data_IF_611357449059
#
_entry.id   IF_611357449059
#
_cell.length_a   1.000
_cell.length_b   1.000
_cell.length_c   1.000
_cell.angle_alpha   90.00
_cell.angle_beta   90.00
_cell.angle_gamma   90.00
#
_symmetry.space_group_name_H-M   'P 1'
#
loop_
_entity.id
_entity.type
_entity.pdbx_description
1 polymer ?
#
# COMPACT_ATOMS: atom_id res chain seq x y z
N UNK A 1 7.97 6.61 -11.02
CA UNK A 1 7.12 7.08 -9.63
C UNK A 1 7.82 6.40 -8.65
N UNK A 2 8.25 7.21 -7.29
CA UNK A 2 8.58 6.66 -6.32
C UNK A 2 8.10 5.51 -5.18
N UNK A 3 8.71 4.54 -5.02
CA UNK A 3 8.55 3.60 -4.09
C UNK A 3 9.41 3.68 -2.86
N UNK A 4 9.62 4.12 -1.90
CA UNK A 4 10.04 4.27 -0.89
C UNK A 4 10.26 3.37 0.54
N UNK A 5 10.87 3.06 1.03
CA UNK A 5 11.48 2.47 2.31
C UNK A 5 10.79 3.20 2.89
N UNK A 6 9.70 2.72 4.05
CA UNK A 6 9.12 3.17 5.49
C UNK A 6 10.02 3.67 6.95
N UNK A 7 10.99 2.81 6.47
CA UNK A 7 11.99 2.96 7.76
C UNK A 7 12.43 4.67 7.40
N UNK A 8 12.32 4.74 6.19
CA UNK A 8 13.22 5.69 5.45
C UNK A 8 12.95 7.02 5.44
N UNK A 9 11.42 7.27 5.20
CA UNK A 9 10.70 7.87 4.71
C UNK A 9 9.12 8.02 4.86
N UNK A 10 8.20 8.30 5.36
CA UNK A 10 6.47 8.36 5.28
C UNK A 10 5.96 9.27 4.58
N UNK A 11 7.04 9.66 3.48
CA UNK A 11 7.13 10.49 1.96
C UNK A 11 7.27 10.08 1.19
N UNK A 12 5.87 9.56 -0.09
CA UNK A 12 6.50 8.90 -1.53
C UNK A 12 5.52 9.88 -2.28
N UNK A 13 6.49 10.21 -3.46
CA UNK A 13 5.56 11.19 -4.54
C UNK A 13 5.74 12.76 -4.07
N UNK A 14 5.22 12.62 -2.77
CA UNK A 14 5.30 14.13 -2.18
C UNK A 14 4.17 14.26 -1.45
N UNK A 15 3.41 13.13 -0.87
CA UNK A 15 2.36 12.89 0.00
C UNK A 15 2.92 12.03 1.39
N UNK A 16 2.40 12.08 2.09
CA UNK A 16 2.40 11.34 3.38
C UNK A 16 1.28 10.00 2.93
N UNK A 17 2.03 9.02 3.99
CA UNK A 17 1.09 7.67 4.36
C UNK A 17 -0.18 8.00 4.82
N UNK A 18 -0.08 9.25 5.50
CA UNK A 18 -1.70 9.79 5.78
C UNK A 18 -2.47 10.93 4.79
N UNK A 19 -2.06 11.14 3.69
CA UNK A 19 -2.68 11.82 2.82
C UNK A 19 -3.49 11.60 1.79
N UNK A 20 -3.08 10.26 1.51
CA UNK A 20 -3.72 9.66 0.49
C UNK A 20 -3.36 7.89 0.90
N UNK A 21 -4.44 6.71 -0.02
CA UNK A 21 -4.40 5.37 0.12
C UNK A 21 -2.94 5.10 -0.04
N UNK A 22 -2.61 3.92 0.64
CA UNK A 22 -0.91 3.78 0.58
C UNK A 22 -0.83 2.33 0.46
N UNK A 23 -0.14 1.59 -0.32
CA UNK A 23 0.54 0.22 -0.30
C UNK A 23 1.50 -0.13 0.26
N UNK A 24 1.54 -0.54 1.59
CA UNK A 24 2.72 -0.75 2.53
C UNK A 24 3.27 -2.26 1.80
N UNK A 25 4.15 -2.54 1.73
CA UNK A 25 4.30 -3.73 1.40
C UNK A 25 5.70 -4.25 2.00
N UNK A 26 5.40 -5.30 3.17
CA UNK A 26 6.33 -5.70 4.24
C UNK A 26 7.24 -7.21 3.06
N UNK A 27 8.32 -6.84 2.64
CA UNK A 27 9.53 -7.78 2.07
C UNK A 27 10.45 -7.92 2.42
N UNK A 28 10.49 -7.94 4.18
CA UNK A 28 11.64 -8.06 5.17
C UNK A 28 12.05 -9.07 5.05
N UNK A 29 11.39 -10.25 4.51
CA UNK A 29 11.50 -11.72 3.98
C UNK A 29 12.19 -12.54 2.83
N UNK A 30 12.31 -11.41 1.80
CA UNK A 30 12.65 -11.45 0.48
C UNK A 30 13.78 -11.09 0.22
N UNK A 31 14.61 -11.62 -0.18
CA UNK A 31 16.35 -11.88 -0.75
C UNK A 31 16.62 -11.84 -1.94
N UNK A 32 18.15 -10.77 -2.27
CA UNK A 32 18.21 -11.48 -3.19
C UNK A 32 17.72 -10.73 -4.89
N UNK A 33 17.55 -11.58 -5.88
CA UNK A 33 16.71 -11.17 -6.92
C UNK A 33 15.09 -11.01 -6.66
N UNK A 34 15.30 -11.73 -5.68
CA UNK A 34 13.52 -11.78 -5.70
C UNK A 34 13.06 -10.11 -4.69
N UNK A 35 13.72 -9.62 -3.85
CA UNK A 35 13.63 -8.27 -3.53
C UNK A 35 13.83 -7.37 -4.43
N UNK A 36 14.66 -7.35 -5.71
CA UNK A 36 14.74 -6.26 -6.63
C UNK A 36 13.56 -6.97 -7.69
N UNK A 37 13.23 -7.64 -7.97
CA UNK A 37 11.86 -8.13 -8.53
C UNK A 37 10.99 -7.41 -7.95
N UNK A 38 11.08 -7.53 -6.63
CA UNK A 38 9.67 -6.88 -6.18
C UNK A 38 9.43 -5.53 -6.27
N UNK A 39 10.58 -4.84 -6.10
CA UNK A 39 10.74 -3.59 -5.72
C UNK A 39 10.58 -3.06 -7.03
N UNK A 40 10.94 -3.73 -9.08
CA UNK A 40 10.57 -3.36 -9.72
C UNK A 40 8.65 -3.33 -10.07
N UNK A 41 8.17 -4.63 -9.17
CA UNK A 41 6.81 -4.65 -9.23
C UNK A 41 5.92 -3.46 -8.65
N UNK A 42 6.82 -3.46 -7.48
CA UNK A 42 6.27 -1.76 -7.04
C UNK A 42 6.35 -0.53 -7.76
N UNK A 43 7.51 -0.70 -8.44
CA UNK A 43 7.60 0.83 -8.99
C UNK A 43 6.71 0.44 -10.72
N UNK A 44 6.65 -0.38 -10.95
CA UNK A 44 5.26 -0.68 -12.15
C UNK A 44 3.82 -0.07 -11.52
N UNK A 45 3.67 -0.71 -10.85
CA UNK A 45 2.35 -0.65 -10.02
C UNK A 45 1.74 1.15 -9.53
N UNK A 46 3.25 1.50 -9.02
CA UNK A 46 3.24 2.79 -8.50
C UNK A 46 2.51 3.90 -9.83
N UNK A 47 3.41 3.33 -11.14
CA UNK A 47 3.12 4.26 -12.20
C UNK A 47 1.87 3.73 -12.88
N UNK A 48 1.10 2.76 -12.87
CA UNK A 48 -0.30 2.73 -13.20
C UNK A 48 -1.28 3.45 -12.51
N UNK A 49 -0.71 3.77 -11.13
CA UNK A 49 -1.73 4.23 -10.24
C UNK A 49 -1.58 5.75 -10.07
N UNK A 50 -0.54 6.21 -10.55
CA UNK A 50 0.05 7.94 -10.83
C UNK A 50 -0.96 8.84 -11.27
N UNK A 51 -1.64 8.64 -11.94
CA UNK A 51 -2.76 9.47 -12.81
C UNK A 51 -4.40 9.02 -12.08
N UNK A 52 -4.22 9.82 -10.99
CA UNK A 52 -5.25 9.07 -10.07
C UNK A 52 -6.96 10.02 -10.48
N UNK A 53 -7.95 9.06 -10.37
CA UNK A 53 -9.41 9.54 -10.55
C UNK A 53 -9.50 9.89 -9.08
N UNK A 54 -9.75 11.00 -8.12
CA UNK A 54 -9.92 10.89 -6.79
C UNK A 54 -11.30 11.72 -6.71
N UNK A 55 -12.47 10.71 -6.23
CA UNK A 55 -13.38 10.77 -5.99
C UNK A 55 -14.12 11.56 -4.70
N UNK A 56 -14.63 12.82 -4.63
CA UNK A 56 -14.89 13.50 -3.14
C UNK A 56 -17.06 13.32 -3.22
N UNK A 57 -17.27 12.50 -2.57
CA UNK A 57 -18.60 12.07 -2.98
C UNK A 57 -18.49 11.23 -4.22
N UNK A 58 -19.78 12.33 -4.87
CA UNK A 58 -20.11 11.67 -6.28
C UNK A 58 -19.28 12.48 -7.18
N UNK A 59 -18.31 13.11 -6.97
CA UNK A 59 -17.33 14.10 -7.93
C UNK A 59 -16.17 13.16 -7.89
N UNK A 60 -15.57 12.61 -9.18
CA UNK A 60 -14.65 12.21 -9.40
C UNK A 60 -13.80 13.16 -10.55
N UNK A 61 -12.61 13.67 -9.72
CA UNK A 61 -11.60 14.46 -11.07
C UNK A 61 -10.69 13.53 -10.56
N UNK A 62 -9.91 13.63 -12.42
CA UNK A 62 -8.63 13.16 -12.86
C UNK A 62 -7.75 14.25 -12.16
N UNK A 63 -7.21 14.42 -11.37
CA UNK A 63 -5.79 14.52 -10.59
C UNK A 63 -4.36 14.61 -11.69
N UNK A 64 -3.58 14.89 -11.57
CA UNK A 64 -2.67 14.69 -11.90
C UNK A 64 -1.62 14.59 -10.59
N UNK A 65 -2.04 13.73 -9.97
CA UNK A 65 -2.02 12.60 -8.58
C UNK A 65 -1.88 11.40 -8.26
N UNK A 66 -0.91 10.71 -7.37
CA UNK A 66 -1.81 9.35 -7.48
C UNK A 66 -2.93 9.00 -6.80
N UNK A 67 -3.76 8.37 -7.39
CA UNK A 67 -4.55 7.43 -6.28
C UNK A 67 -4.09 6.22 -5.27
N UNK A 68 -2.99 5.98 -5.36
CA UNK A 68 -2.53 4.81 -4.30
C UNK A 68 -0.49 5.61 -4.14
N UNK A 69 -0.42 5.94 -3.23
CA UNK A 69 0.98 5.87 -2.75
C UNK A 69 1.78 4.64 -2.13
N UNK A 70 2.92 4.40 -2.50
CA UNK A 70 3.79 3.43 -2.40
C UNK A 70 4.53 2.91 -1.22
N UNK A 71 4.60 2.10 -0.45
CA UNK A 71 6.07 1.91 0.23
C UNK A 71 6.43 0.62 0.66
N UNK A 72 7.54 0.59 1.09
CA UNK A 72 8.37 -1.14 1.37
C UNK A 72 8.53 -0.88 2.81
N UNK A 73 8.64 -1.85 3.46
CA UNK A 73 8.95 -2.10 5.03
C UNK A 73 10.69 -3.60 4.86
N UNK A 74 11.11 -3.39 4.64
CA UNK A 74 12.06 -4.12 4.40
C UNK A 74 12.98 -4.71 5.98
N UNK A 75 12.44 -3.74 6.69
CA UNK A 75 13.07 -3.89 8.57
C UNK A 75 12.15 -3.92 9.31
N UNK A 76 11.82 -4.81 10.05
CA UNK A 76 10.60 -4.69 11.08
C UNK A 76 11.23 -3.94 12.27
N UNK A 77 9.77 -3.64 12.93
CA UNK A 77 9.74 -2.13 13.30
C UNK A 77 9.27 -0.86 13.32
N UNK A 78 8.97 -0.26 14.19
CA UNK A 78 8.83 1.47 14.00
C UNK A 78 7.34 1.94 13.44
N UNK A 79 7.44 2.48 12.17
CA UNK A 79 5.80 2.71 11.20
C UNK A 79 5.64 1.69 10.68
N UNK A 80 6.31 0.28 10.19
CA UNK A 80 5.93 -1.14 9.94
C UNK A 80 4.72 -0.85 10.51
N UNK A 81 5.57 -1.89 12.42
CA UNK A 81 4.67 -2.21 13.42
C UNK A 81 3.37 -1.53 12.90
N UNK A 82 3.42 -0.09 13.44
CA UNK A 82 1.92 0.95 13.85
C UNK A 82 1.38 0.39 12.42
N UNK A 83 1.77 0.42 11.16
CA UNK A 83 0.60 0.25 10.32
C UNK A 83 0.21 -1.45 10.14
N UNK A 84 0.87 -2.35 11.01
CA UNK A 84 0.40 -3.65 10.96
C UNK A 84 -0.79 -3.87 12.37
N UNK A 85 -0.56 -2.84 13.53
CA UNK A 85 -1.50 -2.17 14.20
C UNK A 85 -3.17 -2.07 14.19
N UNK A 86 -3.01 -0.97 12.96
CA UNK A 86 -3.79 0.13 12.65
C UNK A 86 -4.68 -0.85 11.69
N UNK A 87 -3.78 -1.86 10.42
CA UNK A 87 -4.54 -2.78 10.33
C UNK A 87 -5.32 -4.03 11.02
N UNK A 88 -4.75 -4.37 12.38
CA UNK A 88 -5.03 -5.17 12.95
C UNK A 88 -5.07 -6.42 12.83
N UNK A 89 -3.71 -6.77 12.13
CA UNK A 89 -2.64 -7.69 11.98
C UNK A 89 -2.08 -7.95 12.95
N UNK A 90 -2.05 -9.41 13.17
CA UNK A 90 -1.66 -9.84 14.61
C UNK A 90 0.03 -10.77 13.95
N UNK A 91 1.10 -10.76 14.78
CA UNK A 91 2.21 -11.50 14.27
C UNK A 91 1.83 -13.21 14.11
N UNK A 92 1.19 -13.97 14.28
CA UNK A 92 0.80 -15.21 14.03
C UNK A 92 -0.43 -14.89 12.74
N UNK A 93 -0.68 -13.86 11.94
CA UNK A 93 -1.51 -14.04 11.16
C UNK A 93 -0.83 -13.83 9.81
N UNK A 94 0.27 -13.62 10.05
CA UNK A 94 0.45 -13.41 8.25
C UNK A 94 2.10 -14.31 8.64
N UNK A 95 2.66 -15.54 7.54
CA UNK A 95 3.73 -16.24 7.67
C UNK A 95 4.37 -15.94 6.69
N UNK A 96 4.74 -15.14 6.10
CA UNK A 96 5.10 -14.68 4.85
C UNK A 96 5.27 -13.33 4.02
N UNK A 97 5.88 -12.72 3.26
CA UNK A 97 5.71 -11.27 2.57
C UNK A 97 4.10 -11.05 2.44
N UNK A 98 3.73 -9.63 2.51
CA UNK A 98 2.50 -9.47 2.45
C UNK A 98 2.29 -8.07 2.69
N UNK A 99 1.12 -7.33 1.88
CA UNK A 99 0.88 -6.24 2.01
C UNK A 99 -0.26 -5.87 2.38
N UNK A 100 -0.40 -4.60 3.12
CA UNK A 100 -1.75 -3.55 3.44
C UNK A 100 -1.60 -2.90 2.58
N UNK A 101 -3.14 -2.64 1.95
CA UNK A 101 -3.59 -1.30 1.42
C UNK A 101 -4.29 -0.35 2.84
N UNK A 102 -3.46 0.80 2.94
CA UNK A 102 -4.30 1.47 4.22
C UNK A 102 -4.84 2.65 3.65
N UNK A 103 -5.73 2.69 4.11
CA UNK A 103 -6.45 4.03 3.91
C UNK A 103 -6.85 4.83 5.08
N UNK A 104 -6.08 6.04 5.89
CA UNK A 104 -5.95 6.62 7.16
C UNK A 104 -6.97 7.69 6.97
N UNK A 105 -7.55 8.32 5.64
CA UNK A 105 -8.69 9.44 5.45
C UNK A 105 -10.07 8.35 5.73
N UNK A 106 -10.37 7.59 5.07
CA UNK A 106 -11.28 7.02 4.87
C UNK A 106 -11.33 5.59 6.13
N UNK A 107 -10.63 5.62 7.19
CA UNK A 107 -10.77 5.00 8.21
C UNK A 107 -10.82 3.81 8.28
N UNK A 108 -10.01 2.56 6.76
CA UNK A 108 -10.14 1.54 6.50
C UNK A 108 -8.97 0.69 6.32
N UNK A 109 -8.56 -0.09 6.27
CA UNK A 109 -7.68 -0.84 5.46
C UNK A 109 -8.16 -2.54 5.38
N UNK A 110 -6.64 -3.03 4.23
CA UNK A 110 -7.05 -4.25 3.73
C UNK A 110 -5.45 -5.09 3.55
N UNK A 111 -5.72 -5.90 3.84
CA UNK A 111 -4.37 -6.86 4.13
C UNK A 111 -4.67 -7.87 2.98
N UNK A 112 -3.22 -7.98 2.00
CA UNK A 112 -3.18 -8.98 1.42
C UNK A 112 -2.31 -10.17 1.37
N UNK A 113 -2.45 -11.25 1.20
CA UNK A 113 -1.59 -12.39 1.73
C UNK A 113 -0.49 -12.27 0.65
N UNK A 114 0.86 -12.47 0.34
CA UNK A 114 1.75 -12.87 -0.70
C UNK A 114 1.99 -11.23 -1.33
N UNK A 115 2.88 -11.50 -2.30
CA UNK A 115 3.08 -10.03 -3.17
C UNK A 115 3.21 -10.09 -4.72
N UNK A 116 2.38 -11.12 -4.68
CA UNK A 116 2.05 -11.44 -6.47
C UNK A 116 1.39 -9.75 -7.17
N UNK A 117 2.40 -9.60 -8.49
CA UNK A 117 2.31 -8.51 -9.00
C UNK A 117 0.82 -8.51 -9.55
N UNK A 118 0.48 -9.42 -9.73
CA UNK A 118 -1.28 -9.61 -10.59
C UNK A 118 -1.93 -9.41 -9.48
N UNK A 119 -1.88 -9.96 -8.33
CA UNK A 119 -3.10 -10.05 -7.87
C UNK A 119 -2.64 -8.92 -6.52
N UNK A 120 -2.04 -7.94 -6.85
CA UNK A 120 -1.63 -6.61 -5.77
C UNK A 120 -2.56 -5.49 -7.03
N UNK A 121 -2.45 -5.64 -8.52
CA UNK A 121 -2.78 -5.21 -9.76
C UNK A 121 -4.38 -5.06 -9.58
N UNK A 122 -4.96 -6.53 -9.36
CA UNK A 122 -6.21 -6.30 -9.12
C UNK A 122 -6.44 -5.90 -7.89
N UNK A 123 -6.07 -6.11 -6.95
CA UNK A 123 -6.52 -5.26 -5.53
C UNK A 123 -6.60 -3.85 -5.87
N UNK A 124 -5.35 -3.31 -6.57
CA UNK A 124 -5.55 -2.20 -6.81
C UNK A 124 -6.84 -1.32 -7.68
N UNK A 125 -7.21 -2.04 -8.57
CA UNK A 125 -8.61 -2.01 -9.51
C UNK A 125 -9.65 -2.24 -8.77
N UNK A 126 -10.28 -3.13 -7.58
CA UNK A 126 -11.21 -3.44 -7.26
C UNK A 126 -11.13 -2.25 -5.89
N UNK A 127 -10.09 -1.69 -5.60
CA UNK A 127 -10.26 -0.25 -4.40
C UNK A 127 -10.45 0.91 -5.50
N UNK A 128 -9.85 1.06 -6.37
CA UNK A 128 -9.96 2.42 -7.57
C UNK A 128 -11.76 2.05 -7.47
N UNK A 129 -12.27 0.71 -7.81
CA UNK A 129 -14.21 0.56 -8.60
C UNK A 129 -14.78 0.66 -7.03
N UNK A 130 -14.32 1.03 -5.96
CA UNK A 130 -14.74 0.50 -4.40
C UNK A 130 -15.59 -0.18 -4.28
N UNK A 131 -15.06 -1.81 -4.47
CA UNK A 131 -15.74 -3.03 -5.17
C UNK A 131 -15.01 -3.95 -3.90
N UNK A 132 -13.84 -3.12 -3.64
CA UNK A 132 -12.90 -3.78 -2.36
C UNK A 132 -13.34 -3.65 -1.12
N UNK A 133 -14.12 -5.20 -0.09
CA UNK A 133 -13.90 -4.87 1.24
C UNK A 133 -13.27 -4.73 2.11
N UNK A 134 -13.17 -3.31 2.66
CA UNK A 134 -12.21 -2.85 3.49
C UNK A 134 -12.24 -2.75 4.97
N UNK A 135 -11.47 -3.06 5.84
CA UNK A 135 -11.76 -3.51 7.24
C UNK A 135 -11.72 -2.37 7.74
N UNK A 136 -12.53 -1.62 8.54
CA UNK A 136 -12.12 -0.46 9.44
C UNK A 136 -10.91 -0.37 10.36
N UNK A 137 -10.23 0.37 10.58
CA UNK A 137 -9.20 0.54 11.31
C UNK A 137 -9.43 0.41 13.13
N UNK A 138 -8.88 -0.18 13.78
CA UNK A 138 -8.56 -0.13 14.99
C UNK A 138 -7.99 0.85 15.59
N UNK A 139 -8.78 2.17 16.39
CA UNK A 139 -8.05 3.39 16.79
C UNK A 139 -7.67 2.84 18.69
#
# INVERSE_FOLDING_TARGET
>A
MSVVDLGVSTSSNGFSINDKPSLVSYCHMLEGDDLVQHEADMKTLAAECGRGTVCDGDVCTVKDEPSVVFFTVKTTGGLGERVQDLAGVKDDDVTGPYAILLDVRGGSAYVHHGLNVDALRKTLQQFQAKALDMKALSF
#
